data_IF_020073149804
#
_entry.id   IF_020073149804
#
_cell.length_a   1.000
_cell.length_b   1.000
_cell.length_c   1.000
_cell.angle_alpha   90.00
_cell.angle_beta   90.00
_cell.angle_gamma   90.00
#
_symmetry.space_group_name_H-M   'P 1'
#
loop_
_entity.id
_entity.type
_entity.pdbx_description
1 polymer ?
#
# COMPACT_ATOMS: atom_id res chain seq x y z
N UNK A 1 4.00 24.52 -2.13
CA UNK A 1 4.10 24.06 -0.67
C UNK A 1 2.83 23.43 -0.07
N UNK A 2 2.52 24.25 0.01
CA UNK A 2 0.97 23.22 0.54
C UNK A 2 0.18 21.98 -0.75
N UNK A 3 0.12 22.30 -1.72
CA UNK A 3 0.44 21.10 -2.93
C UNK A 3 1.35 20.14 -2.88
N UNK A 4 2.56 20.62 -2.56
CA UNK A 4 3.44 19.72 -2.43
C UNK A 4 3.04 18.42 -1.25
N UNK A 5 2.32 18.85 -0.50
CA UNK A 5 2.11 18.01 0.69
C UNK A 5 0.64 17.25 0.39
N UNK A 6 -0.15 17.84 -0.17
CA UNK A 6 -1.56 17.84 -0.50
C UNK A 6 -1.76 16.53 -1.79
N UNK A 7 -1.46 16.82 -2.24
CA UNK A 7 -1.24 15.95 -3.79
C UNK A 7 -1.14 14.76 -3.95
N UNK A 8 0.30 14.47 -2.98
CA UNK A 8 1.07 13.39 -3.04
C UNK A 8 0.08 12.23 -1.62
N UNK A 9 -0.32 13.54 -0.61
CA UNK A 9 -1.49 12.67 0.11
C UNK A 9 -2.58 12.24 -0.07
N UNK A 10 -3.68 12.80 -1.01
CA UNK A 10 -4.82 12.56 -1.67
C UNK A 10 -4.54 11.46 -2.68
N UNK A 11 -3.71 11.45 -3.45
CA UNK A 11 -3.36 10.91 -4.79
C UNK A 11 -2.85 9.21 -4.04
N UNK A 12 -1.91 9.09 -3.16
CA UNK A 12 -1.78 8.26 -2.82
C UNK A 12 -2.78 7.68 -1.46
N UNK A 13 -4.02 8.15 -1.42
CA UNK A 13 -5.01 7.85 -0.78
C UNK A 13 -5.77 7.40 -1.43
N UNK A 14 -6.07 7.81 -2.40
CA UNK A 14 -6.79 7.52 -3.30
C UNK A 14 -6.35 6.29 -4.15
N UNK A 15 -5.46 5.64 -4.10
CA UNK A 15 -4.76 5.00 -4.86
C UNK A 15 -4.41 3.48 -4.29
N UNK A 16 -4.03 3.92 -2.86
CA UNK A 16 -4.56 3.05 -1.61
C UNK A 16 -5.94 2.17 -1.35
N UNK A 17 -6.60 2.79 -1.95
CA UNK A 17 -8.40 3.00 -1.85
C UNK A 17 -8.50 1.63 -1.99
N UNK A 18 -8.92 0.69 -1.17
CA UNK A 18 -9.59 -0.51 -1.06
C UNK A 18 -8.14 -1.49 -2.12
N UNK A 19 -6.85 -1.23 -2.18
CA UNK A 19 -5.85 -1.83 -2.64
C UNK A 19 -5.54 -3.14 -1.60
N UNK A 20 -4.59 -3.74 -2.26
CA UNK A 20 -4.17 -5.64 -1.67
C UNK A 20 -3.88 -5.37 -0.43
N UNK A 21 -2.90 -4.40 -0.26
CA UNK A 21 -1.87 -3.77 0.73
C UNK A 21 -2.94 -3.87 2.13
N UNK A 22 -4.18 -2.73 1.80
CA UNK A 22 -5.37 -2.18 2.90
C UNK A 22 -6.02 -3.82 3.18
N UNK A 23 -6.52 -4.43 1.93
CA UNK A 23 -6.74 -6.07 2.38
C UNK A 23 -5.73 -7.01 3.38
N UNK A 24 -4.42 -7.04 3.12
CA UNK A 24 -3.58 -7.63 4.04
C UNK A 24 -3.70 -6.99 5.21
N UNK A 25 -3.42 -5.66 5.60
CA UNK A 25 -3.66 -4.84 6.72
C UNK A 25 -4.74 -4.94 7.70
N UNK A 26 -5.73 -5.40 6.91
CA UNK A 26 -7.67 -5.85 7.55
C UNK A 26 -7.34 -6.98 8.19
N UNK A 27 -6.72 -7.93 7.39
CA UNK A 27 -6.22 -9.49 8.08
C UNK A 27 -5.68 -9.83 9.01
N UNK A 28 -4.40 -8.85 9.00
CA UNK A 28 -3.22 -8.79 10.10
C UNK A 28 -3.58 -8.21 11.09
N UNK A 29 -4.50 -7.13 11.43
CA UNK A 29 -5.49 -7.06 12.16
C UNK A 29 -6.01 -7.63 12.79
N UNK A 30 -6.71 -8.45 12.26
CA UNK A 30 -7.72 -9.35 12.84
C UNK A 30 -7.14 -10.36 13.30
N UNK A 31 -6.04 -10.65 13.31
CA UNK A 31 -5.59 -11.53 13.93
C UNK A 31 -4.49 -11.34 15.57
N UNK A 32 -4.43 -9.99 15.69
CA UNK A 32 -3.94 -9.65 16.61
C UNK A 32 -4.52 -8.43 17.56
N UNK A 33 -4.67 -8.82 18.95
CA UNK A 33 -4.78 -7.69 19.77
C UNK A 33 -3.68 -6.67 20.07
N UNK A 34 -2.34 -6.92 19.71
CA UNK A 34 -1.61 -5.66 19.81
C UNK A 34 -1.67 -4.70 18.63
N UNK A 35 -2.79 -3.73 18.39
CA UNK A 35 -2.91 -3.30 17.08
C UNK A 35 -1.79 -1.81 16.74
N UNK A 36 -1.53 -1.57 17.98
CA UNK A 36 -0.39 -0.30 17.97
C UNK A 36 1.21 -1.03 17.47
N UNK A 37 1.49 -2.10 17.98
CA UNK A 37 2.23 -2.93 17.35
C UNK A 37 2.88 -2.91 15.87
N UNK A 38 1.80 -3.49 15.49
CA UNK A 38 1.12 -3.57 14.37
C UNK A 38 1.49 -2.20 13.90
N UNK A 39 0.63 -1.82 13.48
CA UNK A 39 0.31 0.00 12.95
C UNK A 39 1.85 0.02 12.72
N UNK A 40 2.70 0.51 14.19
CA UNK A 40 4.24 0.84 13.71
C UNK A 40 5.22 -0.03 13.20
N UNK A 41 4.93 -1.36 12.76
CA UNK A 41 5.62 -1.94 11.94
C UNK A 41 5.28 -1.90 10.64
N UNK A 42 4.17 -1.72 10.14
CA UNK A 42 3.70 -1.07 8.96
C UNK A 42 4.27 0.21 8.35
N UNK A 43 3.82 1.43 9.60
CA UNK A 43 4.45 2.80 9.04
C UNK A 43 5.71 2.57 8.56
N UNK A 44 6.68 1.79 9.62
CA UNK A 44 8.21 1.61 9.53
C UNK A 44 8.52 0.88 7.98
N UNK A 45 7.81 -0.21 7.49
CA UNK A 45 7.92 -0.60 6.37
C UNK A 45 7.66 0.54 5.31
N UNK A 46 6.55 1.54 5.08
CA UNK A 46 6.30 2.36 4.11
C UNK A 46 7.39 3.33 4.43
N UNK A 47 7.35 4.20 5.53
CA UNK A 47 8.42 5.28 5.44
C UNK A 47 10.05 4.71 4.31
N UNK A 48 10.75 3.44 4.79
CA UNK A 48 11.50 3.06 4.03
C UNK A 48 11.46 2.62 2.54
N UNK A 49 10.66 2.03 2.59
CA UNK A 49 9.81 1.70 0.99
C UNK A 49 9.96 2.83 0.05
N UNK A 50 8.70 3.79 0.85
CA UNK A 50 8.33 5.01 -0.10
C UNK A 50 9.42 5.87 -0.10
N UNK A 51 10.55 6.19 1.27
CA UNK A 51 11.83 6.74 1.34
C UNK A 51 12.76 6.96 0.35
N UNK A 52 13.07 5.48 0.22
CA UNK A 52 13.67 4.88 -0.90
C UNK A 52 13.37 5.56 -2.51
N UNK A 53 12.11 5.22 -2.67
CA UNK A 53 11.47 5.45 -3.75
C UNK A 53 11.81 7.43 -4.30
N UNK A 54 11.06 7.83 -3.08
CA UNK A 54 11.40 9.23 -3.18
C UNK A 54 12.56 9.72 -3.20
N UNK A 55 13.76 9.28 -2.74
CA UNK A 55 15.36 9.61 -2.82
C UNK A 55 15.53 9.10 -3.95
N UNK A 56 15.31 7.75 -4.66
CA UNK A 56 15.72 7.83 -6.16
C UNK A 56 14.93 8.70 -7.09
N UNK A 57 13.71 8.87 -6.81
CA UNK A 57 12.99 10.23 -7.92
C UNK A 57 13.64 11.53 -7.68
N UNK A 58 14.03 11.67 -6.94
CA UNK A 58 14.78 12.73 -6.24
C UNK A 58 16.21 13.23 -7.16
N UNK A 59 16.74 12.35 -7.16
CA UNK A 59 17.80 11.87 -8.06
C UNK A 59 17.77 12.00 -9.06
N UNK A 60 16.98 11.50 -10.17
CA UNK A 60 16.35 11.09 -11.14
C UNK A 60 16.21 12.94 -11.86
N UNK A 61 15.34 13.48 -10.99
CA UNK A 61 14.93 14.32 -11.84
C UNK A 61 15.83 15.63 -12.08
N UNK A 62 17.23 15.83 -11.18
CA UNK A 62 18.10 16.85 -12.00
C UNK A 62 18.84 16.22 -12.96
N UNK A 63 18.35 15.14 -13.76
CA UNK A 63 18.99 14.81 -15.32
C UNK A 63 18.29 14.69 -16.56
N UNK A 64 16.86 15.12 -15.92
CA UNK A 64 15.98 14.62 -17.13
C UNK A 64 15.18 16.23 -17.18
N UNK A 65 14.59 17.23 -18.45
CA UNK A 65 14.12 18.38 -18.43
C UNK A 65 12.70 18.37 -18.03
N UNK A 66 11.84 19.22 -17.40
CA UNK A 66 10.92 18.41 -16.79
C UNK A 66 9.65 18.81 -17.47
N UNK A 67 9.70 19.41 -19.01
CA UNK A 67 8.80 18.85 -19.92
C UNK A 67 8.26 17.20 -20.20
N UNK A 68 9.71 16.64 -20.42
CA UNK A 68 9.82 15.74 -20.38
C UNK A 68 9.17 14.77 -19.44
N UNK A 69 9.49 14.69 -17.85
CA UNK A 69 9.24 14.40 -16.72
C UNK A 69 7.41 14.52 -16.45
N UNK A 70 6.95 15.31 -17.02
CA UNK A 70 5.71 15.65 -16.71
C UNK A 70 4.79 14.27 -18.11
N UNK A 71 5.21 14.03 -18.57
CA UNK A 71 4.71 13.46 -19.87
C UNK A 71 4.94 11.88 -19.40
N UNK A 72 6.54 11.65 -19.14
CA UNK A 72 6.90 10.02 -18.64
C UNK A 72 6.09 10.28 -17.28
N UNK A 73 6.12 10.90 -16.56
CA UNK A 73 4.94 10.37 -15.34
C UNK A 73 3.31 10.39 -15.28
N UNK A 74 2.98 11.01 -16.56
CA UNK A 74 1.93 10.56 -16.78
C UNK A 74 1.36 9.13 -17.43
N UNK A 75 2.45 9.07 -18.39
CA UNK A 75 2.59 7.88 -19.30
C UNK A 75 2.70 6.70 -17.62
N UNK A 76 3.64 7.05 -16.93
CA UNK A 76 3.76 5.38 -15.68
C UNK A 76 2.53 5.38 -15.25
N UNK A 77 1.96 6.66 -14.65
CA UNK A 77 0.63 6.52 -13.82
C UNK A 77 -0.72 5.73 -14.95
N UNK A 78 -0.47 6.00 -15.97
CA UNK A 78 -1.66 5.36 -16.71
C UNK A 78 -1.14 3.81 -17.42
N UNK A 79 0.25 3.86 -17.41
CA UNK A 79 0.91 2.20 -17.72
C UNK A 79 0.64 1.44 -16.39
N UNK A 80 0.46 2.49 -15.12
CA UNK A 80 0.42 1.55 -13.73
C UNK A 80 -1.14 1.43 -13.32
N UNK A 81 -2.27 1.96 -13.62
CA UNK A 81 -3.10 1.77 -14.00
C UNK A 81 -3.69 0.48 -14.94
N UNK A 82 -2.91 0.53 -16.07
CA UNK A 82 -3.20 -1.22 -16.67
C UNK A 82 -2.83 -1.93 -16.04
N UNK A 83 -1.42 -1.91 -15.21
CA UNK A 83 -1.01 -3.14 -14.91
C UNK A 83 -1.07 -3.59 -14.03
N UNK A 84 -1.75 -2.68 -12.92
CA UNK A 84 -2.07 -2.77 -11.82
C UNK A 84 -4.32 -3.82 -11.71
N UNK A 85 -4.64 -3.52 -12.96
CA UNK A 85 -5.31 -4.01 -13.62
C UNK A 85 -5.13 -5.61 -13.92
N UNK A 86 -4.03 -5.79 -14.36
CA UNK A 86 -4.00 -7.13 -14.96
C UNK A 86 -2.83 -8.32 -14.03
N UNK A 87 -2.10 -7.61 -12.94
CA UNK A 87 -0.77 -8.58 -12.47
C UNK A 87 -1.70 -8.87 -10.66
N UNK A 88 -2.20 -10.45 -11.33
CA UNK A 88 -2.49 -10.72 -9.52
C UNK A 88 -1.43 -11.27 -8.90
N UNK A 89 -1.84 -10.83 -7.13
CA UNK A 89 -0.80 -11.02 -6.46
C UNK A 89 -0.03 -12.71 -5.96
N UNK A 90 0.46 -12.80 -5.39
CA UNK A 90 0.93 -14.11 -4.91
C UNK A 90 0.67 -14.31 -3.26
N UNK A 91 -0.06 -14.81 -2.25
CA UNK A 91 -0.40 -15.49 -1.37
C UNK A 91 0.92 -15.71 -0.36
N UNK A 92 1.33 -14.94 0.53
CA UNK A 92 2.45 -15.37 1.33
C UNK A 92 2.12 -16.41 2.66
N UNK A 93 2.12 -17.53 2.23
CA UNK A 93 1.74 -18.62 3.59
C UNK A 93 2.66 -18.32 4.89
N UNK A 94 1.77 -17.98 6.03
CA UNK A 94 2.73 -17.59 7.09
C UNK A 94 3.06 -18.70 8.01
N UNK A 95 4.13 -18.91 8.15
CA UNK A 95 4.25 -19.84 9.66
C UNK A 95 4.01 -19.81 10.69
N UNK A 96 2.94 -20.69 11.25
CA UNK A 96 2.14 -20.75 12.56
C UNK A 96 3.42 -19.97 13.88
N UNK A 97 4.52 -19.65 13.94
CA UNK A 97 5.06 -19.12 14.84
C UNK A 97 4.43 -17.59 15.50
N UNK A 98 3.81 -17.12 16.97
CA UNK A 98 3.72 -16.55 17.24
C UNK A 98 4.81 -15.91 17.08
N UNK A 99 4.78 -14.81 15.84
CA UNK A 99 5.63 -13.76 15.52
C UNK A 99 5.30 -12.42 15.77
N UNK A 100 6.04 -11.54 16.63
CA UNK A 100 5.45 -9.90 17.03
C UNK A 100 4.86 -9.31 15.96
N UNK A 101 3.28 -9.04 16.05
CA UNK A 101 2.88 -8.08 14.91
C UNK A 101 3.35 -7.09 14.70
N UNK A 102 4.37 -6.64 14.86
CA UNK A 102 5.45 -5.18 14.80
C UNK A 102 6.10 -6.17 13.41
N UNK A 103 6.98 -7.17 13.90
CA UNK A 103 7.85 -7.60 12.73
C UNK A 103 7.28 -8.09 11.36
N UNK A 104 5.77 -9.16 11.74
CA UNK A 104 5.14 -9.46 10.88
C UNK A 104 4.49 -8.28 9.92
N UNK A 105 3.85 -7.08 10.20
CA UNK A 105 3.49 -6.30 9.21
C UNK A 105 4.79 -5.68 8.87
N UNK A 106 5.89 -5.29 9.65
CA UNK A 106 7.26 -4.80 9.04
C UNK A 106 7.33 -5.48 8.01
N UNK A 107 7.43 -6.95 8.11
CA UNK A 107 8.30 -8.19 6.63
C UNK A 107 6.97 -8.19 5.65
N UNK A 108 6.17 -8.42 6.04
CA UNK A 108 5.20 -8.40 5.27
C UNK A 108 4.89 -7.39 4.27
N UNK A 109 4.67 -6.02 4.86
CA UNK A 109 4.58 -4.79 3.83
C UNK A 109 5.22 -4.29 2.89
N UNK A 110 7.00 -4.53 3.79
CA UNK A 110 8.12 -4.15 3.33
C UNK A 110 8.73 -5.24 2.01
N UNK A 111 8.13 -6.54 1.94
CA UNK A 111 8.44 -7.47 1.08
C UNK A 111 7.31 -7.09 -0.53
N UNK A 112 5.81 -7.09 0.43
CA UNK A 112 4.48 -6.77 -0.45
C UNK A 112 4.85 -5.47 -1.51
N UNK A 113 4.99 -4.52 -0.91
CA UNK A 113 5.10 -3.33 -1.07
C UNK A 113 6.37 -3.38 -2.38
N UNK A 114 7.27 -4.21 -2.38
CA UNK A 114 8.86 -3.86 -3.22
C UNK A 114 8.53 -3.88 -4.71
N UNK A 115 8.81 -2.53 -5.47
CA UNK A 115 8.66 -2.64 -6.88
C UNK A 115 6.97 -2.42 -6.63
N UNK A 116 6.25 -1.90 -6.17
CA UNK A 116 4.49 -1.41 -6.65
C UNK A 116 4.18 -0.23 -7.17
N UNK A 117 3.06 -0.30 -7.54
CA UNK A 117 2.72 1.05 -8.16
C UNK A 117 2.58 2.55 -7.32
N UNK A 118 2.52 2.01 -6.54
CA UNK A 118 2.69 3.57 -5.01
C UNK A 118 3.95 3.87 -4.93
N UNK A 119 5.42 3.06 -5.26
CA UNK A 119 6.55 3.41 -4.92
C UNK A 119 6.72 4.62 -6.15
N UNK A 120 6.44 4.13 -7.49
CA UNK A 120 6.83 4.47 -8.35
C UNK A 120 5.94 6.02 -8.74
N UNK A 121 4.76 5.75 -7.99
CA UNK A 121 3.93 7.31 -7.95
C UNK A 121 4.33 7.72 -6.78
N UNK A 122 5.09 7.37 -5.87
CA UNK A 122 5.69 8.58 -4.89
C UNK A 122 7.46 9.17 -5.13
N UNK A 123 7.96 7.86 -6.35
CA UNK A 123 9.43 8.67 -6.81
C UNK A 123 9.04 9.66 -8.13
N UNK A 124 7.93 9.47 -8.76
CA UNK A 124 7.83 10.24 -9.66
C UNK A 124 6.96 11.44 -9.06
N UNK A 125 6.25 11.82 -8.11
CA UNK A 125 5.66 13.34 -7.27
C UNK A 125 7.09 13.61 -6.70
N UNK A 126 8.14 12.98 -6.50
CA UNK A 126 9.27 13.54 -5.62
C UNK A 126 10.11 14.52 -7.21
N UNK A 127 9.87 14.29 -8.36
CA UNK A 127 10.67 14.84 -9.56
C UNK A 127 9.81 16.05 -9.50
N UNK A 128 8.94 16.31 -9.20
CA UNK A 128 7.83 17.42 -9.55
C UNK A 128 7.42 18.54 -8.28
N UNK A 129 7.62 17.59 -6.66
CA UNK A 129 7.02 18.53 -5.64
C UNK A 129 8.48 18.47 -4.67
N UNK A 130 8.95 18.94 -3.87
CA UNK A 130 9.45 18.99 -3.02
C UNK A 130 9.49 17.35 -2.08
N UNK A 131 10.86 16.71 -2.09
CA UNK A 131 10.63 15.32 -1.90
C UNK A 131 10.70 15.32 -0.31
N UNK A 132 10.46 16.12 0.64
CA UNK A 132 10.75 16.17 1.97
C UNK A 132 8.77 16.40 1.97
N UNK A 133 8.51 16.73 1.34
CA UNK A 133 7.01 17.58 1.53
C UNK A 133 6.23 16.25 1.07
N UNK A 134 6.34 15.66 -0.31
CA UNK A 134 5.84 14.67 -1.00
C UNK A 134 6.28 13.41 0.38
N UNK A 135 7.40 13.09 1.02
CA UNK A 135 7.63 11.92 1.87
C UNK A 135 6.71 11.53 3.10
N UNK A 136 6.58 13.01 3.48
CA UNK A 136 5.44 13.48 4.58
C UNK A 136 3.60 13.33 4.44
N UNK A 137 3.60 13.68 3.22
CA UNK A 137 2.07 13.70 2.81
C UNK A 137 2.20 12.20 2.46
N UNK A 138 2.91 11.61 1.66
CA UNK A 138 2.87 9.62 1.57
C UNK A 138 2.65 9.20 3.02
N UNK A 139 3.63 9.37 4.43
CA UNK A 139 3.51 8.99 5.22
C UNK A 139 2.20 9.23 6.17
N UNK A 140 1.82 10.20 6.17
CA UNK A 140 0.61 10.78 6.06
C UNK A 140 -0.69 9.91 5.88
N UNK A 141 -0.65 9.95 4.40
CA UNK A 141 -1.73 8.81 3.68
C UNK A 141 -1.89 7.10 3.95
N UNK A 142 -0.70 6.97 3.88
CA UNK A 142 -0.38 5.34 4.52
C UNK A 142 -0.28 5.62 5.76
N UNK A 143 -0.48 6.09 6.76
CA UNK A 143 -1.05 6.61 8.15
C UNK A 143 -3.18 6.46 8.38
N UNK A 144 -3.47 7.03 7.64
CA UNK A 144 -4.62 7.31 7.85
C UNK A 144 -5.26 5.85 6.98
N UNK A 145 -4.65 5.65 6.01
CA UNK A 145 -5.12 4.27 5.23
C UNK A 145 -5.03 3.20 6.06
N UNK A 146 -3.73 3.05 7.13
CA UNK A 146 -3.59 1.45 7.89
C UNK A 146 -4.47 1.68 9.15
N UNK A 147 -4.66 3.29 9.55
CA UNK A 147 -5.68 3.28 11.14
C UNK A 147 -6.93 3.02 10.23
N UNK A 148 -7.56 3.04 9.45
CA UNK A 148 -8.79 2.81 9.15
C UNK A 148 -8.91 0.99 8.81
N UNK A 149 -7.74 0.37 7.91
CA UNK A 149 -7.95 -0.71 7.62
C UNK A 149 -7.66 -1.82 9.09
N UNK A 150 -6.59 -1.43 10.01
CA UNK A 150 -6.63 -1.64 11.23
C UNK A 150 -8.08 -1.75 12.14
N UNK A 151 -8.91 -0.68 11.89
CA UNK A 151 -9.99 0.01 13.05
C UNK A 151 -11.24 -1.41 11.99
N UNK A 152 -11.42 -1.16 10.89
CA UNK A 152 -12.06 -2.07 10.22
C UNK A 152 -11.67 -3.81 10.52
N UNK A 153 -10.37 -4.00 10.34
CA UNK A 153 -9.80 -5.73 11.21
C UNK A 153 -10.31 -5.72 12.87
N UNK A 154 -10.48 -4.56 13.53
CA UNK A 154 -10.33 -4.94 14.63
C UNK A 154 -12.01 -4.73 14.96
N UNK A 155 -13.13 -4.23 14.30
CA UNK A 155 -14.33 -4.27 14.55
C UNK A 155 -14.61 -5.82 13.98
N UNK A 156 -14.16 -6.18 12.75
CA UNK A 156 -14.67 -7.34 12.35
C UNK A 156 -14.30 -8.34 13.45
N UNK A 157 -13.68 -8.24 14.32
CA UNK A 157 -13.10 -9.18 15.68
C UNK A 157 -13.81 -9.24 16.42
N UNK A 158 -14.66 -8.84 16.72
CA UNK A 158 -15.60 -7.96 17.89
C UNK A 158 -17.07 -8.97 17.67
N UNK A 159 -17.37 -9.30 16.56
CA UNK A 159 -18.81 -10.20 16.15
C UNK A 159 -18.19 -11.59 16.06
N UNK A 160 -16.74 -11.64 15.65
CA UNK A 160 -16.72 -13.04 14.37
C UNK A 160 -15.60 -14.01 15.18
N UNK A 161 -15.89 -15.27 15.35
CA UNK A 161 -15.43 -16.15 15.66
C UNK A 161 -13.72 -16.34 14.85
N UNK A 162 -12.86 -16.73 15.68
CA UNK A 162 -11.28 -16.61 14.67
C UNK A 162 -11.49 -17.69 13.20
N UNK A 163 -12.61 -18.67 13.40
CA UNK A 163 -12.76 -19.58 12.59
C UNK A 163 -13.64 -19.55 11.47
N UNK A 164 -14.38 -18.16 11.56
CA UNK A 164 -15.38 -17.68 10.98
C UNK A 164 -14.62 -16.69 9.70
N UNK A 165 -13.46 -16.24 10.51
CA UNK A 165 -13.01 -15.09 9.64
C UNK A 165 -11.98 -15.99 9.06
N UNK A 166 -11.55 -16.69 8.97
CA UNK A 166 -10.63 -17.19 7.89
C UNK A 166 -11.15 -18.15 7.05
N UNK A 167 -12.79 -18.17 7.21
CA UNK A 167 -13.89 -18.62 6.28
C UNK A 167 -13.92 -17.36 5.47
N UNK A 168 -14.09 -16.10 6.17
CA UNK A 168 -14.62 -15.29 5.20
C UNK A 168 -13.58 -14.79 4.59
N UNK A 169 -12.60 -14.23 4.91
CA UNK A 169 -11.21 -14.41 4.73
C UNK A 169 -10.84 -15.23 2.97
N UNK A 170 -11.07 -16.82 3.60
CA UNK A 170 -10.96 -17.07 2.41
C UNK A 170 -12.15 -17.49 1.21
N UNK A 171 -13.26 -17.34 1.40
CA UNK A 171 -14.63 -16.52 0.76
C UNK A 171 -14.31 -15.92 0.09
N UNK A 172 -13.50 -14.16 0.84
CA UNK A 172 -13.72 -13.18 0.16
C UNK A 172 -12.41 -13.34 -1.24
N UNK A 173 -11.14 -13.87 -0.74
CA UNK A 173 -9.93 -14.72 -1.75
C UNK A 173 -10.96 -14.92 -3.17
N UNK A 174 -11.47 -15.86 -2.80
CA UNK A 174 -12.40 -16.82 -3.61
C UNK A 174 -13.00 -16.13 -4.59
N UNK A 175 -14.05 -15.18 -3.94
CA UNK A 175 -15.09 -14.12 -5.15
C UNK A 175 -14.09 -13.37 -5.41
N UNK A 176 -13.13 -12.31 -4.93
CA UNK A 176 -12.37 -11.92 -5.49
C UNK A 176 -11.41 -12.18 -6.53
N UNK A 177 -10.96 -13.68 -6.20
CA UNK A 177 -10.17 -14.27 -7.62
C UNK A 177 -11.38 -14.51 -8.67
N UNK A 178 -12.48 -14.49 -8.04
CA UNK A 178 -13.47 -15.57 -9.67
C UNK A 178 -14.05 -14.05 -10.25
N UNK A 179 -14.01 -13.27 -9.16
CA UNK A 179 -14.66 -11.68 -10.26
C UNK A 179 -13.85 -11.12 -10.79
N UNK A 180 -11.91 -11.54 -10.48
CA UNK A 180 -10.90 -11.28 -11.41
C UNK A 180 -11.25 -12.50 -12.42
N UNK A 181 -10.92 -13.38 -12.60
CA UNK A 181 -11.39 -14.53 -13.57
C UNK A 181 -12.50 -14.35 -14.46
N UNK A 182 -13.69 -13.57 -13.87
CA UNK A 182 -15.00 -13.18 -14.87
C UNK A 182 -14.97 -11.72 -15.60
N UNK A 183 -14.02 -11.08 -14.86
CA UNK A 183 -13.86 -9.65 -15.25
C UNK A 183 -12.82 -9.86 -16.34
N UNK A 184 -11.87 -10.76 -16.23
CA UNK A 184 -11.10 -10.84 -17.85
C UNK A 184 -11.26 -11.45 -18.79
N UNK A 185 -12.62 -11.50 -19.01
CA UNK A 185 -13.64 -12.27 -19.70
C UNK A 185 -14.31 -11.46 -21.07
N UNK A 186 -15.21 -10.23 -20.24
CA UNK A 186 -15.47 -8.64 -20.63
C UNK A 186 -14.68 -8.12 -20.74
#
# INVERSE_FOLDING_TARGET
MFSDILIPFLLVSLAEFADKTQLLIIVLASKTNKHFNLFWGIILAFAIVDGIAILAGSLIANLIPQNVMKIVAGGIFIIFGIITFIKREEEIKLNKKEINPFITGFLLIFIGEWGDKTQIASATLATQYNPWLVFFGVIFAMSLMSILSIFLGNVLMKKIKPKTMSIISGLLFIVIGIFTIITLWI
#
